data_IF_358377724007
#
_entry.id   IF_358377724007
#
_cell.length_a   1.000
_cell.length_b   1.000
_cell.length_c   1.000
_cell.angle_alpha   90.00
_cell.angle_beta   90.00
_cell.angle_gamma   90.00
#
_symmetry.space_group_name_H-M   'P 1'
#
loop_
_entity.id
_entity.type
_entity.pdbx_description
1 polymer ?
#
# COMPACT_ATOMS: atom_id res chain seq x y z
N UNK A 1 19.85 21.30 50.59
CA UNK A 1 18.67 21.90 51.27
C UNK A 1 17.79 22.94 50.15
N UNK A 2 16.55 22.41 49.73
CA UNK A 2 15.32 21.58 50.70
C UNK A 2 15.17 20.85 49.51
N UNK A 3 15.15 19.08 49.74
CA UNK A 3 14.06 18.48 50.54
C UNK A 3 12.50 18.69 50.26
N UNK A 4 12.05 17.61 49.36
CA UNK A 4 11.04 16.31 49.53
C UNK A 4 9.77 17.01 49.08
N UNK A 5 8.68 16.23 47.82
CA UNK A 5 7.52 16.14 47.43
C UNK A 5 6.67 15.25 46.62
N UNK A 6 7.16 13.95 47.26
CA UNK A 6 6.44 12.67 47.03
C UNK A 6 4.98 12.54 46.84
N UNK A 7 4.47 12.84 45.65
CA UNK A 7 2.99 12.16 45.86
C UNK A 7 2.88 10.98 44.92
N UNK A 8 1.95 10.26 45.76
CA UNK A 8 1.81 8.57 45.77
C UNK A 8 0.36 8.90 45.22
N UNK A 9 -0.08 8.57 44.56
CA UNK A 9 -1.05 8.41 44.64
C UNK A 9 -1.94 6.89 43.99
N UNK A 10 -2.63 6.50 45.34
CA UNK A 10 -3.24 5.39 45.09
C UNK A 10 -4.29 5.21 44.22
N UNK A 11 -4.21 4.47 43.46
CA UNK A 11 -5.00 3.89 42.51
C UNK A 11 -6.12 2.66 43.31
N UNK A 12 -6.91 3.72 43.63
CA UNK A 12 -8.37 2.80 43.59
C UNK A 12 -9.19 2.65 42.33
N UNK A 13 -9.71 1.19 42.08
CA UNK A 13 -10.27 0.73 41.27
C UNK A 13 -11.70 0.57 41.20
N UNK A 14 -12.23 1.07 39.90
CA UNK A 14 -13.66 1.00 40.01
C UNK A 14 -14.25 -0.16 40.16
N UNK A 15 -14.73 -0.74 40.60
CA UNK A 15 -15.71 -2.27 40.83
C UNK A 15 -16.54 -1.55 39.36
N UNK A 16 -16.85 -2.43 38.30
CA UNK A 16 -17.41 -2.04 37.02
C UNK A 16 -18.74 -3.54 37.54
N UNK A 17 -19.86 -3.24 37.84
CA UNK A 17 -20.88 -4.37 37.98
C UNK A 17 -21.68 -4.31 36.93
N UNK A 18 -21.25 -5.64 36.32
CA UNK A 18 -21.87 -6.11 34.98
C UNK A 18 -23.33 -6.58 35.55
N UNK A 19 -24.47 -5.58 35.24
CA UNK A 19 -25.85 -6.13 35.26
C UNK A 19 -25.82 -6.55 33.97
N UNK A 20 -26.03 -7.19 33.07
CA UNK A 20 -26.53 -7.98 31.71
C UNK A 20 -27.52 -8.35 31.77
N UNK A 21 -28.50 -7.13 31.82
CA UNK A 21 -29.77 -7.37 31.21
C UNK A 21 -30.31 -7.07 29.63
N UNK A 22 -30.24 -8.51 29.49
CA UNK A 22 -30.80 -8.73 28.20
C UNK A 22 -32.04 -8.07 27.02
N UNK A 23 -31.70 -7.29 26.68
CA UNK A 23 -33.28 -6.10 26.55
C UNK A 23 -32.96 -6.60 24.72
N UNK A 24 -33.53 -8.07 24.35
CA UNK A 24 -34.12 -7.85 22.87
C UNK A 24 -34.43 -6.45 22.30
N UNK A 25 -33.74 -5.72 21.79
CA UNK A 25 -34.39 -4.76 21.01
C UNK A 25 -34.24 -5.66 19.51
N UNK A 26 -36.08 -5.67 19.53
CA UNK A 26 -36.27 -6.13 17.61
C UNK A 26 -36.18 -4.76 17.07
N UNK A 27 -35.09 -4.66 15.91
CA UNK A 27 -35.13 -3.52 15.39
C UNK A 27 -36.05 -3.60 14.13
N UNK A 28 -37.42 -2.64 13.82
CA UNK A 28 -38.29 -2.86 13.29
C UNK A 28 -37.22 -1.58 11.73
N UNK A 29 -36.31 -2.41 11.13
CA UNK A 29 -36.71 -2.21 9.88
C UNK A 29 -37.17 -1.57 8.90
N UNK A 30 -37.61 -0.28 9.31
CA UNK A 30 -38.74 1.09 8.70
C UNK A 30 -37.59 1.64 7.79
N UNK A 31 -37.90 0.72 6.67
CA UNK A 31 -37.10 2.12 5.54
C UNK A 31 -37.38 3.46 5.44
N UNK A 32 -36.27 3.92 5.38
CA UNK A 32 -36.31 5.73 5.73
C UNK A 32 -36.90 5.89 4.06
N UNK A 33 -38.08 6.58 3.98
CA UNK A 33 -38.79 7.29 2.52
C UNK A 33 -37.47 8.55 2.42
N UNK A 34 -37.05 8.12 1.23
CA UNK A 34 -36.42 9.12 0.75
C UNK A 34 -36.62 10.65 0.53
N UNK A 35 -36.43 11.48 1.34
CA UNK A 35 -36.84 13.27 1.14
C UNK A 35 -35.66 13.80 0.05
N UNK A 36 -35.87 13.94 -1.06
CA UNK A 36 -35.19 15.01 -1.81
C UNK A 36 -34.34 15.89 -0.72
N UNK A 37 -33.19 15.53 -0.34
CA UNK A 37 -32.47 16.06 0.52
C UNK A 37 -32.19 17.74 -0.51
N UNK A 38 -32.16 18.87 0.46
CA UNK A 38 -32.02 20.13 -0.42
C UNK A 38 -30.74 20.35 -0.23
N UNK A 39 -29.73 20.74 -0.91
CA UNK A 39 -28.40 21.27 -1.25
C UNK A 39 -27.87 21.94 -0.10
N UNK A 40 -28.72 22.49 1.00
CA UNK A 40 -28.58 23.28 1.46
C UNK A 40 -28.48 22.13 3.21
N UNK A 41 -29.22 21.02 3.04
CA UNK A 41 -29.41 20.39 3.95
C UNK A 41 -28.09 19.63 3.90
N UNK A 42 -27.31 19.33 2.77
CA UNK A 42 -26.04 18.62 3.02
C UNK A 42 -24.98 19.27 3.28
N UNK A 43 -24.87 21.08 2.91
CA UNK A 43 -24.15 21.97 3.72
C UNK A 43 -24.22 22.25 5.18
N UNK A 44 -25.31 22.31 5.86
CA UNK A 44 -25.35 22.20 7.22
C UNK A 44 -24.79 20.97 7.50
N UNK A 45 -25.37 19.46 7.20
CA UNK A 45 -24.76 18.42 7.67
C UNK A 45 -23.21 18.58 7.64
N UNK A 46 -22.25 18.78 6.30
CA UNK A 46 -21.03 18.65 6.09
C UNK A 46 -20.30 19.58 8.01
N UNK A 47 -20.92 20.91 7.50
CA UNK A 47 -20.30 21.82 8.87
C UNK A 47 -20.90 21.66 10.05
N UNK A 48 -21.69 20.40 10.58
CA UNK A 48 -22.34 20.29 11.78
C UNK A 48 -21.31 19.97 12.26
N UNK A 49 -21.63 19.68 13.51
CA UNK A 49 -20.55 19.42 14.64
C UNK A 49 -20.49 17.43 15.29
N UNK A 50 -22.12 17.15 14.85
CA UNK A 50 -21.94 15.57 14.00
C UNK A 50 -21.70 15.14 13.21
N UNK A 51 -21.72 15.84 11.86
CA UNK A 51 -20.97 15.71 10.58
C UNK A 51 -19.55 15.52 11.13
N UNK A 52 -19.29 16.54 11.39
CA UNK A 52 -17.17 16.26 12.21
C UNK A 52 -17.08 15.39 12.97
N UNK A 53 -17.93 15.10 13.99
CA UNK A 53 -17.51 13.70 14.77
C UNK A 53 -17.86 12.29 13.78
N UNK A 54 -18.56 12.83 12.66
CA UNK A 54 -19.02 11.59 12.21
C UNK A 54 -17.52 10.97 11.08
N UNK A 55 -17.30 12.08 10.87
CA UNK A 55 -15.89 12.03 9.91
C UNK A 55 -14.33 11.84 10.59
N UNK A 56 -14.20 12.51 11.61
CA UNK A 56 -13.32 11.84 12.92
C UNK A 56 -13.10 10.31 13.03
N UNK A 57 -14.28 10.49 13.49
CA UNK A 57 -14.34 8.71 13.45
C UNK A 57 -14.35 7.82 12.41
N UNK A 58 -14.74 7.71 11.26
CA UNK A 58 -14.27 7.16 10.11
C UNK A 58 -13.05 7.07 9.39
N UNK A 59 -12.21 8.75 9.87
CA UNK A 59 -10.72 8.73 9.84
C UNK A 59 -10.14 7.86 10.58
N UNK A 60 -10.42 7.81 11.90
CA UNK A 60 -9.79 7.07 13.10
C UNK A 60 -9.89 5.36 12.50
N UNK A 61 -11.03 5.11 12.53
CA UNK A 61 -11.58 3.95 11.81
C UNK A 61 -10.30 3.24 10.86
N UNK A 62 -10.22 3.71 9.79
CA UNK A 62 -9.86 3.63 8.94
C UNK A 62 -8.07 3.68 8.94
N UNK A 63 -7.61 4.85 9.67
CA UNK A 63 -6.51 4.83 10.62
C UNK A 63 -6.12 3.49 11.12
N UNK A 64 -6.84 3.33 11.99
CA UNK A 64 -6.57 2.09 12.85
C UNK A 64 -6.71 0.94 12.50
N UNK A 65 -7.60 0.50 11.15
CA UNK A 65 -7.38 -0.59 10.42
C UNK A 65 -6.43 -0.58 10.03
N UNK A 66 -5.72 0.52 9.14
CA UNK A 66 -4.64 0.29 8.58
C UNK A 66 -2.89 0.32 9.50
N UNK A 67 -3.01 1.19 10.51
CA UNK A 67 -2.08 0.68 11.64
C UNK A 67 -2.37 -0.79 11.67
N UNK A 68 -3.46 -1.39 11.91
CA UNK A 68 -3.23 -2.55 12.52
C UNK A 68 -2.21 -3.99 11.26
N UNK A 69 -2.83 -3.50 10.29
CA UNK A 69 -2.31 -4.56 8.86
C UNK A 69 -0.61 -3.90 8.64
N UNK A 70 -0.38 -2.49 9.25
CA UNK A 70 1.31 -2.38 9.03
C UNK A 70 1.96 -2.73 10.10
N UNK A 71 1.55 -3.34 11.10
CA UNK A 71 2.20 -4.09 11.91
C UNK A 71 1.88 -5.40 12.26
N UNK A 72 1.27 -6.16 11.54
CA UNK A 72 1.60 -7.43 11.68
C UNK A 72 2.72 -7.77 11.83
N UNK A 73 3.21 -9.27 12.85
CA UNK A 73 4.28 -9.68 12.48
C UNK A 73 4.71 -9.97 11.72
N UNK A 74 4.53 -10.69 10.47
CA UNK A 74 4.74 -11.01 9.61
C UNK A 74 5.57 -10.55 8.59
N UNK A 75 5.54 -9.08 8.68
CA UNK A 75 6.05 -8.16 7.83
C UNK A 75 7.51 -8.25 8.27
N UNK A 76 8.08 -8.38 9.68
CA UNK A 76 9.25 -7.83 10.37
C UNK A 76 9.85 -9.31 10.82
N UNK A 77 9.87 -10.19 11.18
CA UNK A 77 9.96 -11.64 11.26
C UNK A 77 11.47 -12.49 10.30
N UNK A 78 12.02 -11.90 10.61
CA UNK A 78 13.66 -12.58 10.08
C UNK A 78 13.54 -14.10 9.72
N UNK A 79 13.56 -14.53 8.29
CA UNK A 79 13.28 -15.86 7.98
C UNK A 79 14.46 -16.24 9.25
N UNK A 80 14.38 -17.59 9.76
CA UNK A 80 15.74 -18.01 10.40
C UNK A 80 16.27 -18.59 9.77
N UNK A 81 17.25 -17.92 8.74
CA UNK A 81 17.78 -18.40 7.61
C UNK A 81 18.85 -19.67 7.81
N UNK A 82 19.11 -20.08 9.34
CA UNK A 82 19.87 -21.18 10.34
C UNK A 82 18.90 -21.95 11.06
N UNK A 83 18.08 -22.73 10.49
CA UNK A 83 18.51 -24.12 11.02
C UNK A 83 19.16 -25.22 10.13
N UNK A 84 20.28 -25.34 9.98
CA UNK A 84 20.93 -26.28 9.37
C UNK A 84 20.28 -27.65 9.54
N UNK A 85 19.36 -28.13 8.99
CA UNK A 85 19.12 -29.51 8.53
C UNK A 85 20.07 -30.39 8.60
N UNK A 86 21.30 -30.00 8.54
CA UNK A 86 23.02 -31.00 7.89
C UNK A 86 23.16 -31.37 9.11
N UNK A 87 22.72 -31.04 10.97
CA UNK A 87 23.42 -31.93 11.67
C UNK A 87 22.55 -32.66 12.46
N UNK A 88 21.38 -33.26 11.41
CA UNK A 88 20.66 -34.71 12.12
C UNK A 88 21.15 -35.46 11.73
N UNK A 89 21.84 -36.03 10.72
CA UNK A 89 22.11 -37.76 10.21
C UNK A 89 23.30 -37.89 10.67
N UNK A 90 24.12 -37.75 11.70
CA UNK A 90 25.31 -38.11 12.16
C UNK A 90 25.25 -39.02 13.24
N UNK A 91 24.60 -39.51 13.72
CA UNK A 91 24.63 -41.16 15.12
C UNK A 91 23.75 -41.51 15.30
N UNK A 92 23.48 -41.91 14.28
CA UNK A 92 22.44 -43.92 14.31
C UNK A 92 23.36 -44.75 13.22
N UNK A 93 24.51 -44.87 13.88
CA UNK A 93 24.83 -46.59 13.91
C UNK A 93 24.82 -47.19 14.84
N UNK A 94 23.89 -47.94 15.53
CA UNK A 94 24.16 -48.94 16.25
C UNK A 94 23.08 -49.90 15.91
N UNK A 95 23.64 -51.06 16.02
CA UNK A 95 22.63 -52.51 15.06
C UNK A 95 21.75 -53.12 16.19
N UNK A 96 20.55 -53.38 16.31
CA UNK A 96 20.07 -54.54 16.69
C UNK A 96 18.97 -54.67 15.83
N UNK A 97 18.94 -55.75 15.31
CA UNK A 97 17.76 -56.53 14.70
C UNK A 97 16.65 -57.34 15.95
N UNK A 98 15.58 -56.84 15.83
CA UNK A 98 14.53 -57.64 16.03
C UNK A 98 13.51 -57.17 15.54
N UNK A 99 12.64 -57.88 14.66
CA UNK A 99 11.34 -57.74 13.95
C UNK A 99 9.89 -57.65 14.34
N UNK A 100 9.26 -56.80 13.90
CA UNK A 100 7.50 -56.65 14.11
C UNK A 100 6.98 -55.43 13.57
N UNK A 101 6.87 -55.83 12.33
CA UNK A 101 5.69 -55.31 11.48
C UNK A 101 4.15 -54.25 12.07
N UNK A 102 3.89 -53.28 11.15
CA UNK A 102 2.99 -52.90 11.04
C UNK A 102 2.87 -51.34 11.75
N UNK A 103 3.78 -50.32 11.15
CA UNK A 103 3.45 -49.24 11.25
C UNK A 103 3.06 -48.77 10.57
N UNK A 104 1.36 -48.62 9.74
CA UNK A 104 1.01 -47.89 8.96
C UNK A 104 1.74 -46.30 8.93
N UNK A 105 2.74 -46.30 8.13
CA UNK A 105 3.46 -45.25 7.51
C UNK A 105 2.12 -44.11 6.97
N UNK A 106 1.35 -43.12 7.73
CA UNK A 106 0.49 -42.49 7.35
C UNK A 106 1.44 -41.37 6.79
N UNK A 107 1.31 -41.25 5.74
CA UNK A 107 2.62 -40.04 4.77
C UNK A 107 1.63 -39.12 4.88
N UNK A 108 0.94 -38.40 5.83
CA UNK A 108 0.07 -36.99 5.20
C UNK A 108 1.55 -36.20 5.07
N UNK A 109 1.58 -35.91 3.95
CA UNK A 109 2.33 -34.95 3.87
C UNK A 109 1.10 -33.63 3.94
N UNK A 110 1.74 -33.49 5.28
CA UNK A 110 1.24 -31.35 5.51
C UNK A 110 1.99 -30.85 4.79
N UNK A 111 1.58 -30.50 3.71
CA UNK A 111 2.19 -29.53 2.58
C UNK A 111 2.17 -28.26 3.99
N UNK A 112 3.53 -28.00 4.80
CA UNK A 112 3.46 -27.04 5.77
C UNK A 112 3.82 -25.64 4.73
N UNK A 113 2.27 -25.17 4.20
CA UNK A 113 2.01 -23.67 3.85
C UNK A 113 3.39 -22.90 4.47
N UNK A 114 4.61 -23.01 3.74
CA UNK A 114 6.03 -22.19 4.09
C UNK A 114 5.40 -21.10 3.96
N UNK A 115 4.61 -20.39 5.42
CA UNK A 115 4.04 -18.63 5.80
C UNK A 115 5.64 -17.96 5.42
N UNK A 116 5.83 -17.77 4.28
CA UNK A 116 7.16 -17.24 4.11
C UNK A 116 6.95 -15.96 4.69
N UNK A 117 8.00 -15.60 5.84
CA UNK A 117 8.12 -14.07 6.43
C UNK A 117 8.91 -13.49 5.48
N UNK A 118 8.51 -11.63 5.84
CA UNK A 118 9.29 -10.67 5.01
C UNK A 118 10.56 -10.37 5.17
N UNK A 119 11.08 -10.82 6.46
CA UNK A 119 12.34 -10.30 7.30
C UNK A 119 12.36 -8.28 6.94
N UNK A 120 11.30 -7.79 6.95
CA UNK A 120 11.66 -6.45 7.29
C UNK A 120 12.66 -5.88 8.09
N UNK A 121 13.57 -4.90 8.26
CA UNK A 121 13.97 -4.15 9.38
C UNK A 121 12.66 -3.99 10.51
N UNK A 122 12.98 -3.70 12.46
CA UNK A 122 11.86 -3.34 12.88
C UNK A 122 12.35 -1.91 12.97
N UNK A 123 13.02 -1.22 12.08
CA UNK A 123 13.40 0.60 12.26
C UNK A 123 12.34 0.95 12.15
N UNK A 124 12.18 2.13 12.78
CA UNK A 124 10.92 3.05 12.74
C UNK A 124 10.43 3.79 11.47
N UNK A 125 11.58 3.92 10.54
CA UNK A 125 11.88 3.96 8.94
C UNK A 125 11.11 2.96 8.18
N UNK A 126 11.21 1.36 8.26
CA UNK A 126 10.59 0.64 7.69
C UNK A 126 8.75 0.19 7.80
N UNK A 127 8.93 0.62 9.66
CA UNK A 127 7.57 0.72 9.89
C UNK A 127 6.23 1.63 9.65
N UNK A 128 6.61 2.63 9.69
CA UNK A 128 6.69 4.43 8.76
C UNK A 128 6.22 3.91 6.98
N UNK A 129 7.74 3.87 6.71
CA UNK A 129 7.23 3.09 4.88
C UNK A 129 5.89 2.04 4.91
N UNK A 130 6.05 1.27 5.51
CA UNK A 130 4.98 0.21 5.66
C UNK A 130 3.77 0.58 5.89
N UNK A 131 3.33 1.47 7.05
CA UNK A 131 1.93 2.15 7.18
C UNK A 131 1.92 3.65 6.19
N UNK A 132 2.22 4.20 5.89
CA UNK A 132 2.24 5.17 4.68
C UNK A 132 1.72 4.47 3.34
N UNK A 133 2.49 3.19 3.04
CA UNK A 133 1.64 2.05 1.88
C UNK A 133 0.47 1.96 2.00
N UNK A 134 -0.28 1.66 3.40
CA UNK A 134 -1.47 1.18 3.62
C UNK A 134 -2.49 2.80 3.81
N UNK A 135 -2.07 3.76 4.25
CA UNK A 135 -2.85 4.87 4.43
C UNK A 135 -2.31 5.31 2.77
N UNK A 136 -2.03 4.89 1.57
CA UNK A 136 -2.05 5.13 0.50
C UNK A 136 -3.29 4.48 -0.65
N UNK A 137 -2.97 3.20 -0.09
CA UNK A 137 -4.62 2.62 -0.63
C UNK A 137 -5.79 3.27 -0.08
N UNK A 138 -5.90 3.53 0.93
CA UNK A 138 -7.44 4.37 1.73
C UNK A 138 -7.55 5.99 1.03
N UNK A 139 -6.42 6.52 0.56
CA UNK A 139 -6.10 8.16 0.33
C UNK A 139 -6.42 7.79 -1.43
N UNK A 140 -5.97 6.62 -2.24
CA UNK A 140 -6.70 6.54 -3.78
C UNK A 140 -8.28 5.79 -3.65
N UNK A 141 -8.74 4.99 -2.64
CA UNK A 141 -10.20 4.65 -2.56
C UNK A 141 -10.70 6.04 -2.64
N UNK A 142 -10.15 7.00 -1.37
CA UNK A 142 -11.02 8.60 -1.55
C UNK A 142 -11.16 9.02 -2.67
N UNK A 143 -9.76 9.27 -3.47
CA UNK A 143 -9.81 9.67 -4.59
C UNK A 143 -10.50 9.52 -6.17
N UNK A 144 -10.78 7.90 -5.76
CA UNK A 144 -11.77 7.52 -7.07
C UNK A 144 -13.00 7.57 -6.61
N UNK A 145 -13.58 8.04 -5.66
CA UNK A 145 -15.25 7.99 -5.54
C UNK A 145 -15.22 9.55 -5.70
N UNK A 146 -14.02 9.95 -5.75
CA UNK A 146 -14.38 11.74 -6.71
C UNK A 146 -14.11 11.64 -8.07
N UNK A 147 -14.11 11.03 -8.90
CA UNK A 147 -13.28 10.86 -9.97
C UNK A 147 -14.30 10.35 -11.16
N UNK A 148 -15.28 10.06 -10.72
CA UNK A 148 -16.49 9.36 -11.30
C UNK A 148 -16.95 10.97 -12.56
N UNK A 149 -16.77 10.62 -13.57
CA UNK A 149 -17.51 11.95 -14.34
C UNK A 149 -18.97 11.87 -14.54
N UNK A 150 -19.81 12.66 -13.84
CA UNK A 150 -21.44 12.55 -13.78
C UNK A 150 -21.82 13.52 -15.65
N UNK A 151 -21.88 11.70 -16.09
CA UNK A 151 -21.77 11.26 -17.91
C UNK A 151 -22.98 11.39 -18.01
N UNK A 152 -24.18 12.21 -17.51
CA UNK A 152 -25.58 12.11 -17.54
C UNK A 152 -26.04 13.33 -17.81
N UNK A 153 -25.16 14.25 -18.41
CA UNK A 153 -25.81 15.78 -18.75
C UNK A 153 -25.42 15.72 -20.38
N UNK A 154 -25.21 14.72 -21.24
CA UNK A 154 -24.80 14.75 -22.45
C UNK A 154 -25.77 14.48 -23.55
N UNK A 155 -26.74 13.42 -22.99
CA UNK A 155 -28.28 13.08 -24.06
C UNK A 155 -29.69 13.21 -23.90
N UNK A 156 -29.88 13.84 -22.49
CA UNK A 156 -31.37 13.41 -22.48
C UNK A 156 -32.18 14.70 -22.92
N UNK A 157 -31.97 14.48 -24.26
CA UNK A 157 -33.21 15.87 -24.98
C UNK A 157 -34.68 14.87 -25.11
N UNK A 158 -35.09 13.17 -25.31
CA UNK A 158 -35.68 12.54 -25.71
C UNK A 158 -35.86 11.55 -25.43
N UNK A 159 -36.37 11.33 -23.79
CA UNK A 159 -36.99 10.11 -23.67
C UNK A 159 -38.22 10.29 -22.39
N UNK A 160 -39.08 10.49 -22.45
CA UNK A 160 -40.18 10.83 -21.66
C UNK A 160 -41.13 9.34 -21.82
N UNK A 161 -41.17 8.17 -20.56
CA UNK A 161 -41.63 7.52 -20.33
C UNK A 161 -41.35 6.35 -19.97
N UNK A 162 -40.17 6.15 -19.07
CA UNK A 162 -40.07 4.98 -18.56
C UNK A 162 -40.14 4.93 -16.78
N UNK A 163 -40.98 4.43 -16.07
CA UNK A 163 -40.99 4.12 -14.65
C UNK A 163 -40.32 3.27 -14.28
N UNK A 164 -38.80 3.75 -14.10
CA UNK A 164 -38.21 2.70 -13.48
C UNK A 164 -36.95 3.30 -12.34
N UNK A 165 -37.52 2.45 -11.25
CA UNK A 165 -37.18 3.07 -9.49
C UNK A 165 -35.99 2.78 -9.23
N UNK A 166 -34.94 3.39 -10.25
CA UNK A 166 -33.79 3.51 -9.92
C UNK A 166 -33.38 4.25 -8.84
N UNK A 167 -32.85 4.27 -7.51
CA UNK A 167 -32.25 5.02 -6.52
C UNK A 167 -31.16 5.63 -6.99
N UNK A 168 -31.18 6.84 -7.56
CA UNK A 168 -30.10 7.63 -7.95
C UNK A 168 -29.85 8.98 -6.69
N UNK A 169 -29.27 8.30 -5.63
CA UNK A 169 -29.26 9.21 -4.88
C UNK A 169 -27.93 10.17 -5.40
N UNK A 170 -28.50 11.50 -5.25
CA UNK A 170 -27.52 12.89 -6.06
C UNK A 170 -25.68 12.52 -5.35
N UNK A 171 -25.26 12.55 -6.57
CA UNK A 171 -23.92 11.60 -6.80
C UNK A 171 -22.71 13.09 -6.18
N UNK A 172 -23.39 14.70 -6.71
CA UNK A 172 -22.43 15.65 -6.36
C UNK A 172 -22.16 16.34 -5.24
N UNK A 173 -22.39 15.37 -4.03
CA UNK A 173 -22.32 15.93 -2.89
C UNK A 173 -21.25 14.91 -2.14
N UNK A 174 -20.73 14.06 -2.81
CA UNK A 174 -20.00 12.95 -2.00
C UNK A 174 -18.46 12.85 -2.21
N UNK A 175 -18.23 13.68 -2.80
CA UNK A 175 -16.69 14.09 -3.46
C UNK A 175 -16.05 14.75 -2.20
N UNK A 176 -17.15 16.18 -1.74
CA UNK A 176 -16.54 16.78 -0.84
C UNK A 176 -16.73 16.05 0.67
N UNK A 177 -16.94 15.25 0.81
CA UNK A 177 -16.83 14.13 1.94
C UNK A 177 -16.07 13.44 2.32
N UNK A 178 -15.51 13.11 1.21
CA UNK A 178 -14.34 12.41 0.94
C UNK A 178 -13.08 12.78 1.58
N UNK A 179 -13.09 14.35 0.87
CA UNK A 179 -11.63 15.28 1.03
C UNK A 179 -11.81 15.56 2.34
N UNK A 180 -13.02 15.62 2.62
CA UNK A 180 -12.52 15.84 4.73
C UNK A 180 -12.53 14.53 5.05
N UNK A 181 -12.83 13.69 5.29
CA UNK A 181 -12.31 12.56 5.38
C UNK A 181 -10.60 12.01 5.47
N UNK A 182 -10.67 12.48 4.25
CA UNK A 182 -8.86 12.25 4.07
C UNK A 182 -8.13 13.37 4.46
N UNK A 183 -8.83 14.32 4.91
CA UNK A 183 -7.52 15.22 5.54
C UNK A 183 -7.48 15.07 7.13
N UNK A 184 -8.93 14.44 7.78
CA UNK A 184 -8.92 14.06 8.83
C UNK A 184 -7.63 12.48 9.01
N UNK A 185 -7.30 11.81 8.09
CA UNK A 185 -6.72 10.87 8.01
C UNK A 185 -5.54 11.24 7.50
N UNK A 186 -4.98 12.22 7.30
CA UNK A 186 -3.48 12.69 7.34
C UNK A 186 -3.31 13.54 8.71
N UNK A 187 -4.28 14.16 9.01
CA UNK A 187 -3.81 14.66 10.86
C UNK A 187 -3.72 13.51 11.59
N UNK A 188 -4.48 12.41 11.57
CA UNK A 188 -4.02 11.77 12.62
C UNK A 188 -3.06 10.98 12.01
N UNK A 189 -2.61 10.30 10.64
CA UNK A 189 -1.52 9.70 10.92
C UNK A 189 0.02 11.06 10.91
N UNK A 190 -0.39 12.16 10.74
CA UNK A 190 0.92 12.95 11.49
C UNK A 190 1.23 13.04 12.59
N UNK A 191 -0.34 13.05 13.17
CA UNK A 191 -0.15 13.05 15.02
C UNK A 191 0.36 11.83 15.82
N UNK A 192 0.47 10.44 14.85
CA UNK A 192 0.29 9.46 15.06
C UNK A 192 2.01 9.21 14.90
N UNK A 193 2.70 10.08 13.70
CA UNK A 193 4.12 9.90 12.94
C UNK A 193 4.83 10.90 14.61
N UNK A 194 4.37 11.48 14.89
CA UNK A 194 4.94 12.69 15.64
C UNK A 194 5.07 11.84 17.15
N UNK A 195 4.36 11.14 17.61
CA UNK A 195 4.08 10.46 18.63
C UNK A 195 5.13 9.43 18.51
N UNK A 196 5.37 8.56 17.53
CA UNK A 196 6.27 7.60 17.45
C UNK A 196 8.25 7.83 17.78
N UNK A 197 8.26 9.18 16.76
CA UNK A 197 9.26 10.17 16.84
C UNK A 197 9.84 9.73 18.18
N UNK A 198 9.09 11.32 19.34
CA UNK A 198 8.79 11.14 20.60
C UNK A 198 9.44 9.66 21.21
N UNK A 199 8.95 8.47 20.81
CA UNK A 199 8.77 7.67 21.56
C UNK A 199 9.94 6.83 21.32
N UNK A 200 10.41 6.94 19.73
CA UNK A 200 11.91 6.31 19.73
C UNK A 200 13.37 7.29 20.33
N UNK A 201 12.86 8.17 21.20
CA UNK A 201 13.61 9.07 22.08
C UNK A 201 14.39 10.40 21.30
N UNK A 202 13.91 10.27 20.22
CA UNK A 202 14.52 11.96 19.66
C UNK A 202 14.03 13.09 20.36
N UNK A 203 15.33 13.97 20.41
CA UNK A 203 14.88 14.98 21.03
C UNK A 203 14.27 15.86 20.90
N UNK A 204 13.40 16.98 21.82
CA UNK A 204 11.72 17.40 21.41
C UNK A 204 12.16 18.71 20.14
N UNK A 205 13.15 19.62 20.28
CA UNK A 205 13.78 20.15 19.42
C UNK A 205 14.31 19.72 18.19
N UNK A 206 14.31 18.54 17.79
CA UNK A 206 14.51 17.89 16.58
C UNK A 206 13.44 17.13 16.21
N UNK A 207 12.16 16.70 16.48
CA UNK A 207 10.86 16.15 16.31
C UNK A 207 10.70 16.76 15.11
N UNK A 208 10.76 18.10 15.31
CA UNK A 208 9.71 18.30 13.56
C UNK A 208 10.86 18.89 12.75
N UNK A 209 12.09 18.50 12.93
CA UNK A 209 12.97 18.10 11.62
C UNK A 209 12.42 16.54 10.75
N UNK A 210 12.82 15.76 12.55
CA UNK A 210 12.60 14.20 11.62
C UNK A 210 11.00 14.09 11.27
N UNK A 211 9.78 14.96 11.68
CA UNK A 211 8.72 14.92 11.08
C UNK A 211 8.99 15.42 9.46
N UNK A 212 9.41 16.53 9.39
CA UNK A 212 9.51 16.96 8.27
C UNK A 212 9.93 15.82 7.07
N UNK A 213 11.12 15.56 7.33
CA UNK A 213 11.85 14.48 6.66
C UNK A 213 11.13 13.36 6.22
N UNK A 214 10.72 12.50 7.24
CA UNK A 214 9.27 11.29 7.38
C UNK A 214 8.17 11.80 6.15
N UNK A 215 8.06 13.12 6.50
CA UNK A 215 6.23 13.75 5.61
C UNK A 215 6.82 13.45 4.28
N UNK A 216 8.01 14.18 3.88
CA UNK A 216 8.96 14.21 2.89
C UNK A 216 8.83 13.26 1.72
N UNK A 217 9.40 12.03 2.51
CA UNK A 217 9.60 10.68 2.13
C UNK A 217 8.06 10.01 1.68
N UNK A 218 7.30 10.10 2.88
CA UNK A 218 5.81 9.37 2.50
C UNK A 218 5.33 10.09 1.10
N UNK A 219 5.67 11.38 1.24
CA UNK A 219 4.83 12.21 -0.31
C UNK A 219 5.50 11.46 -1.53
N UNK A 220 6.66 11.15 -1.18
CA UNK A 220 7.49 10.83 -2.23
C UNK A 220 7.23 9.34 -2.78
N UNK A 221 6.74 8.51 -1.51
CA UNK A 221 6.26 7.21 -1.59
C UNK A 221 4.80 7.01 -2.55
N UNK A 222 3.96 7.93 -1.89
CA UNK A 222 2.95 7.87 -2.46
C UNK A 222 2.98 8.73 -3.99
N UNK A 223 3.54 9.48 -3.88
CA UNK A 223 3.78 9.55 -5.55
C UNK A 223 3.85 8.95 -6.84
N UNK A 224 5.27 8.16 -6.25
CA UNK A 224 5.67 7.31 -7.09
C UNK A 224 4.45 5.95 -7.38
N UNK A 225 3.57 5.43 -6.39
CA UNK A 225 2.81 4.52 -6.57
C UNK A 225 1.61 5.49 -7.47
N UNK A 226 1.35 6.65 -7.04
CA UNK A 226 -0.07 7.03 -7.88
C UNK A 226 0.41 7.40 -9.61
N UNK A 227 1.75 7.91 -10.16
CA UNK A 227 2.55 8.07 -10.88
C UNK A 227 1.90 6.37 -11.69
N UNK A 228 2.33 5.08 -11.50
CA UNK A 228 2.82 4.03 -11.37
C UNK A 228 0.90 3.76 -12.16
N UNK A 229 -0.16 4.48 -11.43
CA UNK A 229 -1.73 3.74 -11.16
C UNK A 229 -1.79 5.09 -12.58
N UNK A 230 -1.88 6.00 -12.59
CA UNK A 230 -2.05 7.27 -13.93
C UNK A 230 -1.93 7.04 -14.71
N UNK A 231 -0.64 6.52 -15.46
CA UNK A 231 0.09 6.64 -16.15
C UNK A 231 -0.54 4.74 -17.15
N UNK A 232 -0.99 3.98 -16.35
CA UNK A 232 -1.28 2.83 -17.15
C UNK A 232 -3.02 2.32 -16.57
N UNK A 233 -3.46 3.69 -16.02
CA UNK A 233 -5.31 3.34 -16.17
C UNK A 233 -5.37 3.76 -16.71
N UNK A 234 -4.85 4.56 -18.02
CA UNK A 234 -5.74 5.33 -19.34
C UNK A 234 -4.91 4.54 -20.53
N UNK A 235 -6.30 3.59 -20.54
CA UNK A 235 -5.88 2.51 -21.77
C UNK A 235 -5.88 3.52 -22.39
N UNK A 236 -4.78 3.02 -24.14
CA UNK A 236 -4.16 4.02 -24.69
C UNK A 236 -5.10 4.55 -25.35
N UNK A 237 -4.84 6.19 -25.66
CA UNK A 237 -5.64 7.29 -26.14
C UNK A 237 -6.07 6.68 -27.80
N UNK A 238 -5.12 5.88 -28.37
CA UNK A 238 -4.73 5.34 -29.82
C UNK A 238 -6.65 4.34 -30.10
N UNK A 239 -7.49 4.33 -29.35
CA UNK A 239 -8.41 3.13 -29.24
C UNK A 239 -8.44 2.16 -29.91
N UNK A 240 -7.35 1.28 -29.87
CA UNK A 240 -6.64 0.35 -30.61
C UNK A 240 -6.78 -0.75 -29.42
N UNK A 241 -7.16 -0.67 -28.46
CA UNK A 241 -7.85 -1.63 -27.62
C UNK A 241 -6.23 -2.55 -27.15
N UNK A 242 -5.46 -1.22 -26.25
CA UNK A 242 -4.38 -1.52 -26.02
C UNK A 242 -4.28 -1.69 -24.22
N UNK A 243 -4.38 -3.37 -23.60
CA UNK A 243 -4.50 -3.89 -22.85
C UNK A 243 -4.19 -2.59 -21.82
N UNK A 244 -4.35 -2.87 -20.72
CA UNK A 244 -3.73 -1.56 -19.46
C UNK A 244 -2.40 -2.68 -19.22
N UNK A 245 -1.41 -2.02 -19.58
CA UNK A 245 0.54 -2.51 -19.45
C UNK A 245 0.56 -2.91 -18.30
N UNK A 246 -0.33 -3.43 -17.51
CA UNK A 246 -0.20 -4.28 -16.23
C UNK A 246 1.13 -5.09 -15.55
N UNK A 247 2.15 -5.35 -16.72
CA UNK A 247 3.57 -5.48 -16.37
C UNK A 247 4.39 -4.81 -16.26
N UNK A 248 4.38 -3.13 -17.28
CA UNK A 248 4.81 -1.94 -16.73
C UNK A 248 4.93 -1.45 -15.34
N UNK A 249 3.27 -1.06 -14.81
CA UNK A 249 2.86 -0.42 -14.05
C UNK A 249 3.52 -1.65 -12.62
N UNK A 250 3.34 -2.80 -13.06
CA UNK A 250 3.83 -3.88 -11.82
C UNK A 250 5.36 -3.37 -11.72
N UNK A 251 6.40 -3.08 -12.41
CA UNK A 251 7.63 -3.11 -12.93
C UNK A 251 8.17 -1.69 -11.79
N UNK A 252 7.06 -0.68 -12.18
CA UNK A 252 7.50 0.77 -11.00
C UNK A 252 6.54 0.46 -10.02
N UNK A 253 6.20 -0.49 -9.45
CA UNK A 253 5.46 -0.60 -8.33
C UNK A 253 6.58 -1.48 -7.04
N UNK A 254 7.06 -2.37 -8.32
CA UNK A 254 8.64 -3.09 -7.60
C UNK A 254 9.53 -2.33 -7.24
N UNK A 255 9.73 -0.78 -7.96
CA UNK A 255 10.65 -0.32 -7.96
C UNK A 255 10.09 0.88 -6.93
N UNK A 256 9.39 0.88 -6.86
CA UNK A 256 8.51 2.04 -5.37
C UNK A 256 9.13 1.27 -4.44
N UNK A 257 8.82 -0.19 -4.20
CA UNK A 257 8.81 -0.80 -2.83
C UNK A 257 10.62 -1.17 -2.49
N UNK A 258 10.68 -1.07 -3.73
CA UNK A 258 12.53 -1.45 -3.25
C UNK A 258 13.35 -0.16 -2.78
N UNK A 259 13.11 0.69 -3.37
CA UNK A 259 13.40 2.11 -3.08
C UNK A 259 12.93 2.62 -1.18
N UNK A 260 11.23 2.16 -1.24
CA UNK A 260 10.73 2.99 0.22
C UNK A 260 10.63 2.30 0.82
N UNK A 261 10.75 1.05 0.79
CA UNK A 261 10.27 -0.27 1.97
C UNK A 261 11.46 -0.79 2.63
N UNK A 262 12.12 -1.80 1.03
CA UNK A 262 13.30 -2.45 1.39
C UNK A 262 14.35 -1.63 1.92
N UNK A 263 14.43 -0.26 1.77
CA UNK A 263 15.83 0.53 1.85
C UNK A 263 17.05 0.28 0.88
N UNK A 264 16.12 0.18 -0.34
CA UNK A 264 17.06 -0.14 -1.68
C UNK A 264 17.70 1.57 -1.61
N UNK A 265 19.20 1.52 -0.97
CA UNK A 265 19.70 2.56 -1.24
C UNK A 265 19.21 3.70 -1.31
N UNK A 266 18.93 4.81 -0.78
CA UNK A 266 19.23 6.40 -0.68
C UNK A 266 20.36 6.33 -0.77
N UNK A 267 21.02 5.99 -2.28
CA UNK A 267 22.59 6.82 -2.48
C UNK A 267 22.79 7.77 -1.97
N UNK A 268 23.26 8.01 -0.76
CA UNK A 268 23.36 9.22 0.47
C UNK A 268 24.28 10.17 -0.62
N UNK A 269 23.35 11.03 -1.37
CA UNK A 269 24.00 12.24 -2.30
C UNK A 269 25.45 11.92 -2.91
N UNK A 270 25.33 11.22 -3.82
CA UNK A 270 25.79 11.45 -4.85
C UNK A 270 25.35 12.55 -5.57
N UNK A 271 25.88 13.88 -5.78
CA UNK A 271 26.18 14.78 -6.36
C UNK A 271 25.52 14.87 -8.02
N UNK A 272 24.70 15.14 -8.53
CA UNK A 272 24.28 14.94 -9.38
C UNK A 272 25.22 14.91 -10.52
N UNK A 273 25.24 13.85 -11.14
CA UNK A 273 26.12 14.04 -12.51
C UNK A 273 24.89 14.22 -13.66
N UNK A 274 24.30 15.62 -13.91
CA UNK A 274 23.70 15.63 -15.02
C UNK A 274 24.15 15.52 -16.10
N UNK A 275 24.10 14.64 -16.87
CA UNK A 275 24.55 13.88 -17.83
C UNK A 275 23.25 14.87 -19.19
N UNK A 276 23.65 16.13 -19.18
CA UNK A 276 23.66 17.29 -20.20
C UNK A 276 24.29 16.70 -21.22
N UNK A 277 24.22 15.77 -21.91
CA UNK A 277 24.32 15.69 -23.83
C UNK A 277 24.04 16.82 -24.03
N UNK A 278 24.28 17.90 -24.18
CA UNK A 278 24.65 19.12 -24.58
C UNK A 278 25.07 18.94 -25.55
N UNK A 279 24.98 18.63 -27.16
CA UNK A 279 25.37 18.51 -28.64
C UNK A 279 25.63 19.99 -28.91
N UNK A 280 26.54 20.71 -28.52
CA UNK A 280 27.38 21.07 -29.37
C UNK A 280 26.93 23.08 -30.26
N UNK A 281 27.19 23.59 -29.70
CA UNK A 281 27.17 25.06 -30.41
C UNK A 281 28.63 25.67 -30.42
N UNK A 282 29.46 25.86 -31.08
CA UNK A 282 30.84 26.61 -31.44
C UNK A 282 31.24 28.33 -31.05
N UNK A 283 31.01 28.83 -29.60
CA UNK A 283 31.57 29.98 -30.11
C UNK A 283 32.68 30.15 -29.18
N UNK A 284 33.95 30.88 -29.53
CA UNK A 284 35.44 31.17 -29.24
C UNK A 284 35.27 32.52 -28.00
N UNK A 285 35.40 32.30 -26.93
CA UNK A 285 35.77 33.58 -26.51
C UNK A 285 37.41 33.14 -25.42
N UNK A 286 38.30 33.84 -25.76
CA UNK A 286 39.61 34.17 -25.45
C UNK A 286 39.97 34.83 -23.81
N UNK A 287 40.87 33.80 -23.45
CA UNK A 287 42.05 34.40 -22.64
C UNK A 287 41.20 35.00 -20.82
N UNK A 288 41.35 34.38 -19.70
CA UNK A 288 42.78 35.16 -19.13
C UNK A 288 43.29 34.15 -17.85
N UNK A 289 44.71 34.26 -17.57
CA UNK A 289 45.04 33.45 -16.72
C UNK A 289 45.11 34.10 -14.91
N UNK A 290 44.93 33.10 -14.49
CA UNK A 290 45.50 33.44 -13.04
C UNK A 290 45.06 32.11 -12.25
N UNK A 291 46.40 31.41 -11.35
CA UNK A 291 46.71 30.92 -10.10
C UNK A 291 46.42 29.96 -9.60
N UNK A 292 47.78 28.94 -9.58
CA UNK A 292 48.01 27.76 -9.40
C UNK A 292 47.76 27.94 -7.81
N UNK A 293 46.77 27.53 -6.91
CA UNK A 293 47.23 27.29 -5.43
C UNK A 293 46.77 25.52 -5.47
N UNK A 294 47.89 24.78 -5.64
CA UNK A 294 48.12 23.14 -4.56
C UNK A 294 47.53 23.92 -3.22
N UNK A 295 46.28 22.95 -2.94
CA UNK A 295 45.60 22.29 -1.24
C UNK A 295 45.84 20.86 -1.53
N UNK A 296 46.72 20.34 -1.27
CA UNK A 296 46.85 18.95 -1.20
C UNK A 296 46.09 18.72 0.47
N UNK A 297 45.16 18.78 0.58
CA UNK A 297 44.22 18.23 1.67
C UNK A 297 43.81 16.93 1.24
N UNK A 298 44.86 16.03 1.48
CA UNK A 298 44.50 14.55 1.68
C UNK A 298 43.54 14.23 2.25
N UNK A 299 42.31 14.07 1.59
CA UNK A 299 41.21 13.58 2.17
C UNK A 299 41.16 11.89 2.72
N UNK A 300 41.00 11.55 3.94
CA UNK A 300 41.23 10.40 3.99
C UNK A 300 40.14 9.65 3.89
N UNK A 301 40.33 8.84 2.68
CA UNK A 301 39.11 7.85 2.15
C UNK A 301 39.35 6.83 3.39
N UNK A 302 38.66 7.30 4.16
CA UNK A 302 37.63 6.06 5.12
C UNK A 302 37.00 5.12 3.84
N UNK A 303 37.88 3.99 4.30
CA UNK A 303 37.75 2.96 2.94
C UNK A 303 35.72 2.75 3.55
N UNK A 304 35.35 2.94 2.14
CA UNK A 304 33.51 2.33 1.80
C UNK A 304 34.37 1.12 2.19
N UNK A 305 33.66 0.35 3.14
CA UNK A 305 33.67 -0.99 3.53
C UNK A 305 32.15 -1.36 2.32
N UNK A 306 32.48 -1.67 1.11
CA UNK A 306 31.65 -2.50 0.52
C UNK A 306 31.04 -3.88 1.77
N UNK A 307 30.13 -3.34 2.50
CA UNK A 307 29.38 -4.22 2.86
C UNK A 307 28.93 -5.44 1.71
N UNK A 308 28.95 -6.44 1.82
CA UNK A 308 28.26 -7.39 0.96
C UNK A 308 26.80 -7.32 1.66
N UNK A 309 26.20 -6.10 0.81
CA UNK A 309 24.60 -5.25 1.13
C UNK A 309 24.12 -6.40 0.54
N UNK A 310 24.11 -7.08 1.36
CA UNK A 310 22.66 -8.31 1.38
C UNK A 310 21.75 -7.91 -0.09
N UNK A 311 22.28 -8.61 -0.66
CA UNK A 311 21.39 -8.73 -2.04
C UNK A 311 19.79 -9.02 -1.57
N UNK A 312 19.03 -8.09 -1.72
CA UNK A 312 17.44 -8.31 -1.22
C UNK A 312 17.06 -9.39 -2.45
N UNK A 313 16.17 -10.38 -1.75
CA UNK A 313 15.81 -11.11 -2.58
C UNK A 313 14.98 -10.60 -3.63
N UNK A 314 15.21 -10.73 -5.04
CA UNK A 314 14.04 -9.91 -6.06
C UNK A 314 12.93 -10.58 -5.70
N UNK A 315 12.82 -12.10 -5.28
CA UNK A 315 11.23 -12.72 -4.92
C UNK A 315 10.76 -11.90 -3.70
N UNK A 316 11.57 -11.21 -2.90
CA UNK A 316 11.18 -10.36 -1.89
C UNK A 316 10.00 -8.86 -2.35
N UNK A 317 11.05 -8.28 -3.38
CA UNK A 317 10.44 -7.06 -4.01
C UNK A 317 9.54 -7.06 -5.03
N UNK A 318 9.39 -8.46 -5.86
CA UNK A 318 8.39 -9.11 -6.58
C UNK A 318 6.55 -9.15 -5.79
N UNK A 319 7.30 -10.13 -4.61
CA UNK A 319 5.97 -10.66 -3.52
C UNK A 319 5.44 -9.25 -2.98
N UNK A 320 6.17 -8.30 -2.64
CA UNK A 320 5.51 -7.06 -1.84
C UNK A 320 4.90 -6.38 -3.32
N UNK A 321 5.51 -6.24 -4.49
CA UNK A 321 4.61 -5.67 -5.72
C UNK A 321 3.12 -6.61 -5.70
N UNK A 322 3.58 -7.71 -5.64
CA UNK A 322 2.17 -8.69 -5.68
C UNK A 322 1.01 -8.07 -5.05
N UNK A 323 1.81 -7.93 -3.42
CA UNK A 323 0.60 -7.41 -2.79
C UNK A 323 0.13 -6.15 -2.55
N UNK A 324 1.09 -5.30 -3.43
CA UNK A 324 0.45 -3.81 -3.74
C UNK A 324 -0.91 -4.12 -4.67
N UNK A 325 -0.74 -4.40 -5.76
CA UNK A 325 -1.23 -4.52 -6.97
C UNK A 325 -2.88 -5.63 -6.04
N UNK A 326 -2.55 -6.32 -5.44
CA UNK A 326 -3.74 -7.04 -5.02
C UNK A 326 -4.68 -6.61 -4.29
N UNK A 327 -3.91 -5.99 -3.11
CA UNK A 327 -4.46 -5.05 -2.37
C UNK A 327 -5.10 -3.69 -3.26
N UNK A 328 -4.63 -2.60 -4.41
CA UNK A 328 -5.49 -2.11 -5.01
C UNK A 328 -6.46 -2.46 -5.39
N UNK A 329 -6.68 -3.76 -6.31
CA UNK A 329 -7.70 -4.04 -6.75
C UNK A 329 -8.81 -4.70 -5.64
N UNK A 330 -8.07 -4.98 -3.94
CA UNK A 330 -9.20 -5.42 -3.42
C UNK A 330 -9.99 -4.25 -2.60
N UNK A 331 -8.99 -3.77 -2.49
CA UNK A 331 -9.33 -1.78 -1.51
C UNK A 331 -10.07 -0.81 -2.38
N UNK A 332 -9.45 -0.78 -3.33
CA UNK A 332 -9.32 0.69 -4.50
C UNK A 332 -11.07 -0.14 -5.49
N UNK A 333 -11.09 -1.35 -6.09
CA UNK A 333 -12.24 -1.24 -6.83
C UNK A 333 -13.17 -2.45 -6.41
N UNK A 334 -12.77 -3.31 -4.87
CA UNK A 334 -13.76 -3.97 -4.97
C UNK A 334 -14.31 -4.04 -3.16
N UNK A 335 -14.06 -3.05 -2.85
CA UNK A 335 -14.39 -2.76 -1.61
C UNK A 335 -15.82 -2.25 -1.31
N UNK A 336 -16.97 -2.87 -1.00
CA UNK A 336 -18.21 -1.79 -1.01
C UNK A 336 -18.10 -1.32 -0.51
N UNK A 337 -18.61 0.06 -0.80
CA UNK A 337 -18.70 1.78 0.13
C UNK A 337 -19.23 1.56 0.97
N UNK A 338 -20.52 0.80 1.58
CA UNK A 338 -20.86 1.27 2.85
C UNK A 338 -20.16 0.26 3.89
N UNK A 339 -18.97 -0.73 3.69
CA UNK A 339 -18.11 -1.32 4.65
C UNK A 339 -16.93 0.15 4.59
N UNK A 340 -16.48 0.83 3.42
CA UNK A 340 -15.39 1.89 3.84
C UNK A 340 -15.95 3.13 4.52
N UNK A 341 -17.36 3.44 4.66
CA UNK A 341 -17.66 4.64 4.85
C UNK A 341 -18.22 4.45 6.79
N UNK A 342 -18.18 3.02 6.95
CA UNK A 342 -18.12 2.49 8.51
C UNK A 342 -16.71 2.75 8.94
N UNK A 343 -15.48 2.44 7.91
CA UNK A 343 -14.31 2.32 8.19
C UNK A 343 -13.60 1.30 8.44
N UNK A 344 -14.30 0.07 7.91
CA UNK A 344 -14.31 -1.16 7.54
C UNK A 344 -13.16 -1.91 7.04
N UNK A 345 -12.09 -1.95 6.53
CA UNK A 345 -11.48 -2.27 5.43
C UNK A 345 -10.68 -4.09 5.54
N UNK A 346 -11.31 -4.95 4.44
CA UNK A 346 -11.01 -5.86 4.66
C UNK A 346 -9.38 -6.11 3.94
N UNK A 347 -7.88 -6.04 4.75
CA UNK A 347 -7.08 -6.50 4.10
C UNK A 347 -7.15 -7.84 3.55
N UNK A 348 -6.62 -8.29 2.32
CA UNK A 348 -6.31 -9.24 1.88
C UNK A 348 -4.94 -9.50 2.23
N UNK A 349 -4.63 -11.24 2.49
CA UNK A 349 -3.38 -11.90 2.96
C UNK A 349 -2.25 -11.75 1.71
N UNK A 350 -1.07 -11.53 1.60
CA UNK A 350 0.18 -11.61 1.48
C UNK A 350 0.04 -13.08 0.06
N UNK A 351 0.14 -11.88 -0.67
CA UNK A 351 -0.29 -13.47 -1.90
C UNK A 351 1.01 -14.52 -1.86
N UNK A 352 0.49 -16.08 -1.95
CA UNK A 352 1.50 -16.99 -1.81
C UNK A 352 2.15 -17.06 -3.10
N UNK A 353 3.36 -17.01 -3.80
CA UNK A 353 4.15 -16.91 -4.53
C UNK A 353 4.85 -18.30 -5.14
N UNK A 354 4.78 -19.30 -4.00
CA UNK A 354 4.62 -20.54 -3.88
C UNK A 354 4.87 -21.42 -5.28
N UNK A 355 4.19 -20.53 -6.19
CA UNK A 355 4.31 -21.21 -7.61
C UNK A 355 5.31 -20.60 -8.53
N UNK A 356 6.25 -22.05 -8.43
CA UNK A 356 6.81 -21.40 -10.15
C UNK A 356 6.48 -21.47 -11.12
N UNK A 357 5.13 -20.59 -11.13
CA UNK A 357 4.73 -20.71 -12.32
C UNK A 357 5.54 -19.94 -13.51
N UNK A 358 6.67 -20.66 -13.94
CA UNK A 358 7.38 -20.66 -15.52
C UNK A 358 6.37 -19.61 -16.44
N UNK A 359 6.91 -18.59 -15.90
CA UNK A 359 6.23 -17.28 -16.78
C UNK A 359 6.88 -17.32 -18.25
N UNK A 360 7.94 -17.99 -18.40
CA UNK A 360 8.91 -18.00 -19.82
C UNK A 360 7.96 -19.44 -20.39
N UNK A 361 6.71 -19.86 -20.11
CA UNK A 361 5.75 -20.82 -21.27
C UNK A 361 4.70 -20.25 -21.36
N UNK A 362 4.18 -18.90 -21.24
CA UNK A 362 2.80 -18.21 -21.68
C UNK A 362 2.86 -18.13 -22.78
N UNK A 363 3.89 -17.54 -23.23
CA UNK A 363 3.87 -16.45 -24.46
C UNK A 363 4.43 -17.37 -25.92
N UNK A 364 4.67 -18.50 -25.86
CA UNK A 364 4.84 -19.78 -27.07
C UNK A 364 3.63 -20.62 -27.78
N UNK A 365 2.61 -20.04 -27.11
CA UNK A 365 1.75 -20.64 -27.05
C UNK A 365 0.58 -19.94 -27.91
N UNK A 366 0.49 -19.16 -28.39
CA UNK A 366 -0.42 -18.21 -28.82
C UNK A 366 -0.44 -17.42 -30.31
N UNK A 367 0.57 -18.00 -30.97
CA UNK A 367 1.18 -17.73 -32.34
C UNK A 367 0.43 -18.60 -33.93
N UNK A 368 0.25 -20.03 -33.16
CA UNK A 368 -0.40 -20.64 -34.54
C UNK A 368 -2.03 -21.44 -34.67
N UNK A 369 -2.62 -20.79 -34.50
CA UNK A 369 -4.27 -21.21 -35.01
C UNK A 369 -4.39 -20.30 -35.95
N UNK A 370 -4.30 -20.93 -36.84
CA UNK A 370 -4.75 -20.64 -38.18
C UNK A 370 -5.75 -20.27 -38.79
N UNK A 371 -5.48 -19.58 -39.18
CA UNK A 371 -6.60 -18.67 -40.02
C UNK A 371 -6.85 -19.35 -41.38
N UNK A 372 -7.20 -20.54 -42.00
CA UNK A 372 -7.94 -21.52 -43.19
C UNK A 372 -9.30 -21.01 -42.86
N UNK A 373 -10.00 -21.05 -44.15
CA UNK A 373 -11.54 -21.51 -44.32
C UNK A 373 -12.03 -20.52 -43.64
N UNK A 374 -12.20 -19.34 -44.26
CA UNK A 374 -13.65 -18.90 -44.89
C UNK A 374 -13.52 -18.85 -46.36
N UNK A 375 -14.11 -19.67 -47.02
CA UNK A 375 -14.20 -19.92 -48.36
C UNK A 375 -15.56 -18.70 -49.03
N UNK A 376 -15.30 -17.92 -50.40
CA UNK A 376 -16.25 -17.16 -50.70
C UNK A 376 -17.49 -18.29 -50.89
N UNK A 377 -18.95 -17.70 -50.35
CA UNK A 377 -19.88 -18.12 -50.92
C UNK A 377 -20.64 -17.18 -51.80
N UNK A 378 -20.10 -16.97 -53.06
CA UNK A 378 -20.94 -16.29 -53.62
C UNK A 378 -22.37 -17.00 -54.13
N UNK A 379 -23.35 -15.52 -53.59
CA UNK A 379 -24.91 -16.12 -53.33
C UNK A 379 -25.27 -15.55 -54.62
N UNK A 380 -25.18 -15.55 -55.80
CA UNK A 380 -26.04 -15.17 -57.28
C UNK A 380 -27.65 -15.46 -56.72
N UNK A 381 -28.51 -13.90 -56.59
CA UNK A 381 -29.88 -13.81 -56.46
C UNK A 381 -30.34 -12.95 -57.44
N UNK A 382 -31.13 -13.65 -58.85
CA UNK A 382 -31.70 -12.71 -59.44
C UNK A 382 -32.75 -12.31 -59.53
#
# INVERSE_FOLDING_TARGET
IRILGSNTSTSTRPTTNTNTSSSNRSYSSSSPQLQKSSPFYDFVNRYSVSGQQHRIAVANHLFRAAQFQAFQPHWYTKTNTNINQDDIDADAEDESESESKTAIKNTTGTGTVRRLRLGLSSSLRQHHAMLTLHIWFLHRRLLAETQLPNNDEANDEHVKNSTSTSTSTTTKGKGSFQLMIQEELFDTFWNDTQARIRAAGVHELSVNKFLKELQQQSMLQMTQYDHACAEFEKGGKDGKGGGIDRSKRFEIICDGVWRHLLGGGVVSGGSGSGSSDDSGSSEDTRSDDSDDSKDDSKKASVGEVKGDDDDIPDELIRRMGAYVEYQLDNIVFRLPDDYFDRGMVAWGSMPDLDVDVDLDEADANSSDVDAESNADVDADVS
#
